data_IF_046763764288
#
_entry.id   IF_046763764288
#
_cell.length_a   1.000
_cell.length_b   1.000
_cell.length_c   1.000
_cell.angle_alpha   90.00
_cell.angle_beta   90.00
_cell.angle_gamma   90.00
#
_symmetry.space_group_name_H-M   'P 1'
#
loop_
_entity.id
_entity.type
_entity.pdbx_description
1 polymer ?
#
# COMPACT_ATOMS: atom_id res chain seq x y z
N UNK A 1 -2.30 -15.73 12.90
CA UNK A 1 -2.54 -14.95 14.33
C UNK A 1 -3.93 -15.41 14.76
N UNK A 2 -4.02 -15.60 15.61
CA UNK A 2 -5.41 -16.18 16.12
C UNK A 2 -6.38 -15.22 16.46
N UNK A 3 -8.27 -15.24 15.64
CA UNK A 3 -9.02 -13.88 16.19
C UNK A 3 -8.91 -13.58 17.48
N UNK A 4 -9.03 -14.15 18.71
CA UNK A 4 -8.79 -13.67 19.71
C UNK A 4 -7.41 -12.41 20.02
N UNK A 5 -6.44 -13.01 19.29
CA UNK A 5 -4.89 -12.13 19.48
C UNK A 5 -5.48 -10.75 18.60
N UNK A 6 -6.03 -10.86 17.84
CA UNK A 6 -6.33 -9.65 16.63
C UNK A 6 -7.59 -8.62 17.64
N UNK A 7 -9.11 -9.33 18.37
CA UNK A 7 -9.53 -8.89 18.92
C UNK A 7 -9.19 -7.84 19.98
N UNK A 8 -8.38 -8.66 20.97
CA UNK A 8 -7.09 -7.92 21.81
C UNK A 8 -6.28 -6.70 21.38
N UNK A 9 -5.84 -6.81 20.02
CA UNK A 9 -5.10 -5.24 19.18
C UNK A 9 -6.38 -5.16 19.17
N UNK A 10 -7.02 -4.85 18.75
CA UNK A 10 -8.17 -3.63 18.66
C UNK A 10 -8.55 -3.06 19.33
N UNK A 11 -9.39 -3.84 20.80
CA UNK A 11 -9.19 -2.97 22.01
C UNK A 11 -7.92 -1.90 22.53
N UNK A 12 -7.25 -2.74 22.33
CA UNK A 12 -5.60 -2.18 23.05
C UNK A 12 -5.55 -0.71 22.65
N UNK A 13 -5.58 -1.09 21.45
CA UNK A 13 -5.28 0.25 20.20
C UNK A 13 -6.31 1.01 19.94
N UNK A 14 -7.80 0.68 20.26
CA UNK A 14 -9.07 1.62 20.15
C UNK A 14 -9.02 2.99 20.58
N UNK A 15 -8.57 3.33 21.73
CA UNK A 15 -8.06 4.47 22.20
C UNK A 15 -7.01 5.91 21.17
N UNK A 16 -6.00 4.78 20.40
CA UNK A 16 -5.39 5.40 19.63
C UNK A 16 -6.10 5.64 18.20
N UNK A 17 -6.75 4.26 17.87
CA UNK A 17 -7.73 4.87 16.42
C UNK A 17 -8.99 6.08 16.65
N UNK A 18 -9.37 6.41 17.70
CA UNK A 18 -10.09 7.26 18.20
C UNK A 18 -9.13 8.60 17.50
N UNK A 19 -8.05 8.51 18.71
CA UNK A 19 -7.68 9.73 18.69
C UNK A 19 -6.60 10.17 17.01
N UNK A 20 -6.82 9.08 16.17
CA UNK A 20 -6.49 9.39 14.68
C UNK A 20 -7.83 9.60 13.64
N UNK A 21 -8.59 9.09 13.95
CA UNK A 21 -9.96 9.79 13.28
C UNK A 21 -10.45 11.11 13.89
N UNK A 22 -9.91 11.54 14.98
CA UNK A 22 -10.14 12.61 15.61
C UNK A 22 -8.74 13.59 15.11
N UNK A 23 -7.96 13.40 14.15
CA UNK A 23 -6.53 14.15 13.57
C UNK A 23 -6.10 14.81 14.82
N UNK A 24 -5.93 13.71 16.05
CA UNK A 24 -4.74 14.42 17.11
C UNK A 24 -3.54 13.00 17.41
N UNK A 25 -3.65 12.45 16.63
CA UNK A 25 -2.51 11.16 16.67
C UNK A 25 -2.48 10.88 14.87
N UNK A 26 -1.10 10.60 14.35
CA UNK A 26 -0.57 10.71 13.13
C UNK A 26 -1.44 9.00 12.67
N UNK A 27 -1.92 9.28 11.64
CA UNK A 27 -2.31 7.43 10.91
C UNK A 27 -0.76 6.86 10.58
N UNK A 28 0.14 7.52 10.36
CA UNK A 28 1.35 6.73 10.22
C UNK A 28 1.87 5.63 11.68
N UNK A 29 2.19 7.12 12.08
CA UNK A 29 2.48 5.94 13.74
C UNK A 29 1.71 4.98 14.21
N UNK A 30 0.28 5.36 14.06
CA UNK A 30 -0.78 4.07 14.43
C UNK A 30 -0.60 2.79 13.32
N UNK A 31 -0.77 2.89 12.30
CA UNK A 31 -0.18 1.97 11.44
C UNK A 31 1.10 1.29 12.06
N UNK A 32 1.96 1.49 11.92
CA UNK A 32 3.20 1.38 12.31
C UNK A 32 3.25 0.54 13.73
N UNK A 33 3.02 1.16 15.34
CA UNK A 33 1.92 0.69 16.19
C UNK A 33 1.85 -0.74 16.23
N UNK A 34 0.43 -0.65 15.51
CA UNK A 34 -0.41 -1.92 15.24
C UNK A 34 0.78 -2.70 14.55
N UNK A 35 1.11 -2.67 13.61
CA UNK A 35 1.60 -3.75 12.68
C UNK A 35 3.20 -4.06 13.77
N UNK A 36 3.73 -3.21 14.80
CA UNK A 36 4.56 -3.67 15.35
C UNK A 36 4.34 -4.42 16.53
N UNK A 37 2.62 -4.09 17.09
CA UNK A 37 2.31 -5.26 18.01
C UNK A 37 2.40 -6.54 17.28
N UNK A 38 1.62 -6.62 16.35
CA UNK A 38 0.99 -7.62 15.37
C UNK A 38 2.34 -8.59 14.88
N UNK A 39 3.51 -8.28 14.49
CA UNK A 39 4.50 -8.94 13.79
C UNK A 39 5.61 -8.25 13.87
N UNK A 40 6.23 -7.88 15.10
CA UNK A 40 7.45 -7.82 15.35
C UNK A 40 8.12 -8.79 15.92
N UNK A 41 9.59 -9.40 15.18
CA UNK A 41 10.01 -10.43 15.63
C UNK A 41 9.90 -11.31 14.32
N UNK A 42 8.77 -11.52 14.00
CA UNK A 42 8.35 -12.36 12.84
C UNK A 42 9.49 -12.64 12.16
N UNK A 43 9.66 -13.79 11.34
CA UNK A 43 10.79 -14.18 10.29
C UNK A 43 9.63 -13.72 9.00
N UNK A 44 10.37 -12.44 8.19
CA UNK A 44 10.42 -11.99 6.81
C UNK A 44 9.41 -12.60 6.30
N UNK A 45 9.95 -14.01 5.84
CA UNK A 45 9.79 -15.40 4.86
C UNK A 45 8.50 -15.43 5.29
N UNK A 46 7.88 -16.10 6.81
CA UNK A 46 7.17 -16.85 6.81
C UNK A 46 5.60 -15.47 7.22
N UNK A 47 6.22 -13.91 7.22
CA UNK A 47 5.44 -12.95 6.99
C UNK A 47 4.77 -12.82 5.69
N UNK A 48 5.95 -12.81 4.63
CA UNK A 48 5.45 -12.74 2.90
C UNK A 48 4.46 -13.88 2.62
N UNK A 49 4.50 -15.50 3.42
CA UNK A 49 3.88 -16.57 2.74
C UNK A 49 2.28 -15.72 3.67
N UNK A 50 2.35 -15.40 4.54
CA UNK A 50 0.87 -15.22 5.14
C UNK A 50 0.33 -13.96 4.42
N UNK A 51 1.36 -12.93 3.42
CA UNK A 51 1.12 -11.84 2.75
C UNK A 51 0.06 -12.42 1.43
N UNK A 52 0.97 -13.75 1.02
CA UNK A 52 0.72 -14.70 -0.20
C UNK A 52 -0.54 -15.28 -0.48
N UNK A 53 -0.88 -15.92 1.56
CA UNK A 53 -2.23 -16.59 1.19
C UNK A 53 -3.36 -15.96 1.44
N UNK A 54 -3.36 -14.53 2.28
CA UNK A 54 -4.33 -13.64 2.52
C UNK A 54 -4.66 -12.92 0.55
N UNK A 55 -3.55 -12.63 0.11
CA UNK A 55 -3.95 -12.61 -1.14
C UNK A 55 -5.02 -13.43 -2.07
N UNK A 56 -4.23 -14.73 -1.91
CA UNK A 56 -5.12 -15.65 -2.49
C UNK A 56 -6.45 -16.16 -2.10
N UNK A 57 -6.44 -15.78 -0.58
CA UNK A 57 -8.20 -15.92 -0.14
C UNK A 57 -9.10 -14.82 -0.21
N UNK A 58 -8.59 -13.74 -0.38
CA UNK A 58 -8.97 -12.14 -0.51
C UNK A 58 -9.16 -12.10 -1.97
N UNK A 59 -8.83 -12.69 -2.91
CA UNK A 59 -8.85 -11.94 -4.32
C UNK A 59 -10.17 -11.18 -4.55
N UNK A 60 -11.34 -11.19 -4.24
CA UNK A 60 -12.47 -10.76 -4.40
C UNK A 60 -12.10 -9.10 -3.39
N UNK A 61 -10.89 -8.92 -2.54
CA UNK A 61 -11.36 -7.32 -2.41
C UNK A 61 -10.71 -6.75 -3.55
N UNK A 62 -10.39 -6.98 -4.54
CA UNK A 62 -10.24 -6.16 -5.73
C UNK A 62 -11.32 -5.95 -6.15
N UNK A 63 -11.44 -4.53 -7.17
CA UNK A 63 -12.54 -4.52 -7.68
C UNK A 63 -12.62 -5.31 -8.99
N UNK A 64 -13.47 -6.17 -9.84
CA UNK A 64 -13.06 -6.74 -10.89
C UNK A 64 -12.86 -5.89 -11.99
N UNK A 65 -13.65 -4.64 -12.20
CA UNK A 65 -12.94 -3.43 -13.16
C UNK A 65 -11.71 -2.57 -13.24
N UNK A 66 -11.16 -2.34 -12.39
CA UNK A 66 -9.47 -2.42 -11.83
C UNK A 66 -9.08 -3.07 -12.17
N UNK A 67 -9.10 -4.47 -11.64
CA UNK A 67 -8.18 -5.77 -12.01
C UNK A 67 -8.40 -5.36 -13.27
N UNK A 68 -9.34 -5.85 -13.89
CA UNK A 68 -9.34 -6.31 -15.49
C UNK A 68 -8.91 -4.98 -16.35
N UNK A 69 -9.10 -3.58 -15.88
CA UNK A 69 -8.08 -2.47 -17.09
C UNK A 69 -6.51 -2.55 -16.79
N UNK A 70 -6.26 -3.19 -15.28
CA UNK A 70 -4.45 -2.98 -15.06
C UNK A 70 -4.04 -4.50 -15.92
N UNK A 71 -5.05 -5.49 -15.83
CA UNK A 71 -4.56 -6.77 -16.91
C UNK A 71 -4.45 -6.01 -18.54
N UNK A 72 -5.43 -5.25 -18.98
CA UNK A 72 -5.74 -4.38 -20.34
C UNK A 72 -4.96 -3.90 -20.20
N UNK A 73 -4.11 -2.59 -19.56
CA UNK A 73 -2.90 -1.70 -19.78
C UNK A 73 -1.59 -2.74 -19.76
N UNK A 74 -1.29 -3.93 -18.97
CA UNK A 74 -0.44 -4.73 -19.28
C UNK A 74 -0.09 -4.93 -20.20
N UNK A 75 -1.26 -5.95 -20.86
CA UNK A 75 -1.23 -6.63 -22.44
C UNK A 75 -0.90 -5.47 -23.44
N UNK A 76 -1.14 -4.03 -23.50
CA UNK A 76 -0.86 -3.16 -24.00
C UNK A 76 0.56 -2.87 -24.25
N UNK A 77 1.49 -3.39 -23.21
CA UNK A 77 2.86 -3.12 -22.84
C UNK A 77 3.03 -1.66 -22.36
N UNK A 78 2.20 -0.86 -21.34
CA UNK A 78 2.59 -0.38 -20.73
C UNK A 78 2.80 -0.78 -19.25
N UNK A 79 3.66 0.56 -18.70
CA UNK A 79 4.36 0.58 -17.15
C UNK A 79 2.85 0.54 -16.03
N UNK A 80 2.90 -0.24 -15.47
CA UNK A 80 2.01 -0.39 -14.51
C UNK A 80 2.17 -0.29 -13.40
N UNK A 81 2.06 0.88 -12.47
CA UNK A 81 2.25 1.01 -10.52
C UNK A 81 1.12 0.99 -9.97
N UNK A 82 1.21 0.40 -9.00
CA UNK A 82 0.31 0.53 -7.83
C UNK A 82 1.20 1.11 -6.87
N UNK A 83 0.79 2.46 -6.58
CA UNK A 83 0.92 3.11 -5.61
C UNK A 83 0.13 3.27 -4.15
N UNK A 84 0.16 2.64 -2.99
CA UNK A 84 -0.97 2.43 -2.08
C UNK A 84 0.29 2.77 -0.87
N UNK A 85 -0.40 3.46 0.07
CA UNK A 85 -0.61 3.84 1.58
C UNK A 85 -0.39 2.19 2.35
N UNK A 86 -0.36 1.00 1.52
CA UNK A 86 -0.26 -0.06 2.27
C UNK A 86 1.16 -0.39 2.44
N UNK A 87 1.34 -1.80 3.42
CA UNK A 87 2.76 -2.49 3.12
C UNK A 87 2.37 -2.87 1.91
N UNK A 88 3.69 -2.98 0.96
CA UNK A 88 4.25 -3.50 -0.23
C UNK A 88 3.59 -5.00 -0.29
N UNK A 89 4.58 -5.65 0.94
CA UNK A 89 4.30 -6.93 0.91
C UNK A 89 2.84 -7.45 0.77
N UNK A 90 1.82 -6.65 1.65
CA UNK A 90 0.94 -7.19 1.96
C UNK A 90 -0.15 -6.95 -0.18
N UNK A 91 0.44 -5.96 -0.45
CA UNK A 91 -0.06 -5.64 -2.05
C UNK A 91 -0.03 -6.47 -3.42
N UNK A 92 1.63 -6.51 -2.94
CA UNK A 92 2.31 -7.06 -4.03
C UNK A 92 1.43 -8.03 -4.29
N UNK A 93 1.25 -9.39 -3.59
CA UNK A 93 1.03 -10.46 -3.83
C UNK A 93 -0.54 -10.54 -4.97
N UNK A 94 -1.75 -9.61 -4.76
CA UNK A 94 -2.32 -9.52 -5.55
C UNK A 94 -2.22 -9.05 -7.18
N UNK A 95 -1.12 -8.65 -7.56
CA UNK A 95 -0.74 -8.43 -8.49
C UNK A 95 0.47 -9.33 -9.19
N UNK A 96 0.64 -9.77 -10.71
CA UNK A 96 1.43 -10.47 -11.20
C UNK A 96 2.19 -9.31 -12.21
N UNK A 97 3.65 -8.93 -12.28
CA UNK A 97 3.45 -8.25 -13.17
C UNK A 97 3.76 -7.09 -13.11
N UNK A 98 3.30 -6.56 -11.91
CA UNK A 98 3.14 -4.74 -11.80
C UNK A 98 4.07 -4.70 -10.80
N UNK A 99 4.60 -3.56 -10.64
CA UNK A 99 5.45 -2.52 -9.75
C UNK A 99 4.54 -1.93 -8.57
N UNK A 100 4.88 -2.27 -7.40
CA UNK A 100 4.19 -2.06 -6.58
C UNK A 100 5.24 -1.34 -5.75
N UNK A 101 4.28 0.24 -5.39
CA UNK A 101 5.38 1.07 -4.26
C UNK A 101 4.40 1.41 -3.79
N UNK A 102 4.69 0.65 -2.33
CA UNK A 102 4.03 0.49 -0.76
C UNK A 102 4.88 1.30 0.24
N UNK A 103 4.49 1.30 1.51
CA UNK A 103 4.89 1.43 2.38
C UNK A 103 6.41 0.17 2.95
N UNK A 104 7.43 0.51 3.04
CA UNK A 104 7.82 -0.84 3.44
C UNK A 104 8.19 -0.76 4.59
N UNK A 105 8.79 -2.24 4.94
CA UNK A 105 9.00 -2.48 6.57
C UNK A 105 10.61 -3.02 6.54
N UNK A 106 10.92 -2.62 7.98
CA UNK A 106 12.45 -2.78 7.84
C UNK A 106 12.29 -3.85 8.92
N UNK A 107 13.33 -4.99 8.37
CA UNK A 107 13.77 -6.27 8.24
C UNK A 107 15.41 -5.89 8.88
N UNK A 108 15.65 -6.68 10.10
CA UNK A 108 16.76 -6.71 10.55
C UNK A 108 17.17 -8.30 10.82
N UNK A 109 18.35 -9.14 10.47
CA UNK A 109 18.74 -10.69 10.69
C UNK A 109 17.53 -11.72 10.25
N UNK A 110 16.82 -11.13 8.76
CA UNK A 110 15.81 -11.66 8.70
C UNK A 110 14.33 -11.53 9.37
N UNK A 111 14.38 -10.64 10.39
CA UNK A 111 13.10 -10.52 10.88
C UNK A 111 12.54 -9.16 11.21
N UNK A 112 11.19 -9.18 11.28
CA UNK A 112 10.42 -7.51 11.32
C UNK A 112 11.18 -6.87 12.52
N UNK A 113 11.36 -5.90 12.36
CA UNK A 113 11.66 -4.89 13.74
C UNK A 113 10.27 -4.84 13.84
N UNK A 114 9.42 -4.40 13.36
CA UNK A 114 7.85 -3.46 13.88
C UNK A 114 8.25 -2.35 13.38
N UNK A 115 8.85 -1.79 12.74
CA UNK A 115 9.20 -0.63 12.33
C UNK A 115 8.67 -0.35 10.65
N UNK A 116 8.42 0.85 9.81
CA UNK A 116 8.81 1.22 8.38
C UNK A 116 9.58 1.98 8.51
N UNK A 117 10.46 1.44 7.46
CA UNK A 117 11.35 1.67 6.59
C UNK A 117 11.50 3.10 5.87
N UNK A 118 10.63 3.16 5.19
CA UNK A 118 10.06 4.43 4.56
C UNK A 118 8.62 5.36 4.87
N UNK A 119 9.04 6.40 5.07
CA UNK A 119 7.48 6.90 5.09
C UNK A 119 6.21 6.48 4.87
N UNK A 120 5.22 6.69 5.37
CA UNK A 120 3.65 6.19 5.08
C UNK A 120 3.28 6.91 3.03
N UNK A 121 3.35 5.62 2.36
CA UNK A 121 3.27 6.43 0.93
C UNK A 121 1.85 7.21 1.09
N UNK A 122 1.66 8.26 1.24
CA UNK A 122 0.25 8.90 0.88
C UNK A 122 0.52 10.33 0.52
N UNK A 123 -0.20 10.96 0.03
CA UNK A 123 -0.02 12.14 -0.11
C UNK A 123 1.67 12.14 -1.24
N UNK A 124 2.00 13.60 -1.28
CA UNK A 124 3.49 13.84 -1.56
C UNK A 124 4.43 12.68 -1.57
N UNK A 125 4.32 11.88 -0.99
CA UNK A 125 5.17 10.66 -0.59
C UNK A 125 4.59 9.79 -1.53
N UNK A 126 3.15 9.71 -2.31
CA UNK A 126 3.05 8.66 -3.82
C UNK A 126 4.45 9.38 -4.92
N UNK A 127 3.91 10.35 -5.19
CA UNK A 127 5.22 11.45 -6.12
C UNK A 127 6.39 10.52 -6.47
N UNK A 128 6.87 10.88 -4.95
CA UNK A 128 8.43 10.55 -4.48
C UNK A 128 8.88 9.35 -4.95
N UNK A 129 7.61 8.11 -5.07
CA UNK A 129 8.34 6.91 -5.04
C UNK A 129 7.92 6.62 -6.33
N UNK A 130 6.95 7.14 -7.29
CA UNK A 130 6.82 7.08 -8.57
C UNK A 130 8.41 8.27 -9.12
N UNK A 131 8.60 9.14 -8.79
CA UNK A 131 10.16 9.96 -9.31
C UNK A 131 11.09 8.71 -9.14
N UNK A 132 11.34 7.92 -8.18
CA UNK A 132 12.45 7.08 -7.57
C UNK A 132 12.31 6.70 -8.64
N UNK A 133 11.56 6.24 -9.27
CA UNK A 133 11.47 4.71 -9.93
C UNK A 133 11.88 4.98 -11.30
N UNK A 134 11.23 6.20 -11.78
CA UNK A 134 11.18 6.47 -13.48
C UNK A 134 12.78 6.71 -13.81
N UNK A 135 13.35 6.26 -15.15
CA UNK A 135 14.74 6.37 -15.53
C UNK A 135 14.94 7.48 -16.45
N UNK A 136 13.81 8.19 -16.77
CA UNK A 136 14.17 9.24 -17.88
C UNK A 136 13.17 10.49 -17.34
N UNK A 137 13.47 11.74 -17.69
CA UNK A 137 13.28 12.81 -17.10
C UNK A 137 11.50 12.57 -17.21
N UNK A 138 11.07 13.47 -16.27
CA UNK A 138 9.41 13.52 -16.33
C UNK A 138 8.74 13.60 -17.38
N UNK A 139 9.26 14.47 -18.12
CA UNK A 139 8.71 14.76 -19.66
C UNK A 139 8.78 13.72 -20.92
N UNK A 140 9.85 12.65 -20.57
CA UNK A 140 9.28 11.42 -21.28
C UNK A 140 8.34 10.36 -21.12
N UNK A 141 7.66 10.78 -20.06
CA UNK A 141 6.70 9.72 -19.77
C UNK A 141 4.87 10.43 -19.57
N UNK A 142 4.28 10.12 -20.21
CA UNK A 142 2.96 10.13 -20.53
C UNK A 142 1.86 9.27 -19.24
N UNK A 143 2.01 10.43 -18.14
CA UNK A 143 1.46 9.65 -16.81
C UNK A 143 -0.25 9.58 -16.67
N UNK A 144 -0.99 8.41 -16.78
CA UNK A 144 -2.18 8.12 -16.41
C UNK A 144 -2.40 7.83 -15.19
N UNK A 145 -3.03 8.85 -14.33
CA UNK A 145 -2.85 8.54 -12.93
C UNK A 145 -4.97 8.67 -12.25
N UNK A 146 -4.95 7.26 -11.24
CA UNK A 146 -5.92 6.96 -11.07
C UNK A 146 -6.20 6.67 -9.33
N UNK A 147 -7.00 7.28 -8.71
CA UNK A 147 -6.94 7.46 -7.18
C UNK A 147 -8.98 8.01 -6.88
N UNK A 148 -8.45 7.33 -5.73
CA UNK A 148 -10.05 7.18 -5.12
C UNK A 148 -10.53 7.80 -3.39
N UNK A 149 -8.88 8.41 -3.27
CA UNK A 149 -8.94 8.85 -1.63
C UNK A 149 -8.36 10.34 -1.55
N UNK A 150 -8.39 11.37 -0.36
CA UNK A 150 -7.51 12.47 -0.79
C UNK A 150 -5.91 12.14 -0.58
N UNK A 151 -5.72 10.94 -0.35
CA UNK A 151 -3.80 10.54 -0.55
C UNK A 151 -3.38 10.25 -1.68
N UNK A 152 -4.61 10.62 -2.73
CA UNK A 152 -4.01 10.02 -4.20
C UNK A 152 -4.07 11.92 -4.87
N UNK A 153 -4.23 13.05 -3.92
CA UNK A 153 -4.48 14.07 -4.71
C UNK A 153 -3.16 14.80 -4.95
N UNK A 154 -1.87 14.66 -4.85
CA UNK A 154 -0.78 15.03 -5.13
C UNK A 154 -0.65 14.52 -6.45
N UNK A 155 -0.82 12.71 -6.48
CA UNK A 155 -0.52 12.05 -7.33
C UNK A 155 -1.31 12.10 -8.66
N UNK A 156 -2.45 12.90 -8.64
CA UNK A 156 -3.32 13.39 -9.64
C UNK A 156 -3.13 14.72 -10.03
N UNK A 157 -2.63 15.30 -9.45
CA UNK A 157 -1.87 16.21 -10.10
C UNK A 157 -0.76 16.42 -10.70
N UNK A 158 0.30 15.26 -10.03
CA UNK A 158 1.30 14.98 -10.58
C UNK A 158 1.60 14.35 -12.46
N UNK A 159 0.11 13.97 -12.29
CA UNK A 159 0.12 12.91 -13.78
C UNK A 159 -0.52 14.13 -14.97
N UNK A 160 -0.14 13.74 -16.28
CA UNK A 160 -1.00 14.27 -17.50
C UNK A 160 -2.47 13.90 -17.71
N UNK A 161 -2.89 12.76 -16.83
CA UNK A 161 -4.63 12.33 -17.61
C UNK A 161 -4.78 11.64 -16.32
N UNK A 162 -5.69 12.50 -15.42
CA UNK A 162 -5.96 12.04 -13.74
C UNK A 162 -7.53 11.29 -13.86
N UNK A 163 -7.77 10.58 -13.12
CA UNK A 163 -9.31 10.05 -13.15
C UNK A 163 -9.21 9.60 -11.58
N UNK A 164 -10.38 10.63 -10.77
CA UNK A 164 -10.67 10.48 -9.44
C UNK A 164 -12.44 9.27 -9.86
N UNK A 165 -12.06 8.08 -8.85
CA UNK A 165 -13.06 7.15 -8.52
C UNK A 165 -13.25 6.32 -9.64
N UNK A 166 -12.86 6.12 -10.20
CA UNK A 166 -13.49 4.94 -12.04
C UNK A 166 -13.97 4.57 -11.61
N UNK A 167 -13.26 3.26 -10.90
CA UNK A 167 -14.02 2.35 -10.44
C UNK A 167 -15.03 1.90 -9.24
N UNK A 168 -15.38 3.01 -8.82
CA UNK A 168 -16.29 3.32 -7.51
C UNK A 168 -17.84 3.41 -8.20
N UNK A 169 -18.30 2.12 -8.47
CA UNK A 169 -19.99 2.17 -8.69
C UNK A 169 -20.60 3.19 -7.15
#
# INVERSE_FOLDING_TARGET
MGRLRFCAALLLFSPLLVLMKLRLYSNSRTKERLFAHCFRGMPVEQFNVHCHNFALQHAALLRPEGAAFVREVQRKGHLVMIVSASIDNWVAPFFQNVLVLGTQIDVRNGRLTGKFLTPNCYGAEKVNRVKAVLKQPREHYYIVAFGDSRGDKELLTYADEAHFKPFRA
#
